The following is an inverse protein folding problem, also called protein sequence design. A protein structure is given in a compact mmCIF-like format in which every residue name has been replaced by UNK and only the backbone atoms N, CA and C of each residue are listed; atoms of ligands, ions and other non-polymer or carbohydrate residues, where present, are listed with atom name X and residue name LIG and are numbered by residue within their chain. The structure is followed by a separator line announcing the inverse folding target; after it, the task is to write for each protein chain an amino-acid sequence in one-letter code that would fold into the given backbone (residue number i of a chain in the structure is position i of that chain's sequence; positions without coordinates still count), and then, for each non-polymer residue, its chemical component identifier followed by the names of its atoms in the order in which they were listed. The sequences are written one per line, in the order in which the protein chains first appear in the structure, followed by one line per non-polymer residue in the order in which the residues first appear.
data_IF_158578487448
#
_entry.id   IF_158578487448
#
_cell.length_a   1.000
_cell.length_b   1.000
_cell.length_c   1.000
_cell.angle_alpha   90.00
_cell.angle_beta   90.00
_cell.angle_gamma   90.00
#
_symmetry.space_group_name_H-M   'P 1'
#
loop_
_entity.id
_entity.type
_entity.pdbx_description
1 polymer ?
#
# COMPACT_ATOMS: atom_id res chain seq x y z
N UNK A 1 -9.10 -26.96 5.15
CA UNK A 1 -9.30 -26.15 5.09
C UNK A 1 -8.93 -25.05 4.06
N UNK A 2 -9.81 -24.14 3.36
CA UNK A 2 -9.15 -23.17 2.53
C UNK A 2 -9.24 -22.02 3.16
N UNK A 3 -7.42 -21.20 2.44
CA UNK A 3 -7.93 -19.57 2.85
C UNK A 3 -7.83 -19.24 1.53
N UNK A 4 -8.32 -17.63 2.01
CA UNK A 4 -8.87 -16.79 0.65
C UNK A 4 -7.90 -15.63 1.29
N UNK A 5 -7.22 -14.72 -0.14
CA UNK A 5 -6.84 -13.87 0.20
C UNK A 5 -7.24 -13.31 -1.28
N UNK A 6 -8.04 -11.88 -1.05
CA UNK A 6 -8.36 -10.97 -1.73
C UNK A 6 -7.36 -9.33 -2.19
N UNK A 7 -7.32 -9.55 -2.90
CA UNK A 7 -6.31 -8.31 -3.46
C UNK A 7 -6.47 -7.42 -4.98
N UNK A 8 -6.35 -6.19 -5.02
CA UNK A 8 -6.66 -5.28 -6.53
C UNK A 8 -5.41 -4.70 -6.51
N UNK A 9 -4.27 -4.32 -5.46
CA UNK A 9 -3.29 -3.50 -5.92
C UNK A 9 -2.13 -4.03 -5.72
N UNK A 10 -0.20 -3.84 -6.43
CA UNK A 10 0.44 -4.53 -5.79
C UNK A 10 0.56 -4.37 -4.54
N UNK A 11 0.61 -3.11 -3.57
CA UNK A 11 0.66 -3.11 -2.09
C UNK A 11 0.19 -4.16 -1.49
N UNK A 12 -1.07 -4.39 -2.03
CA UNK A 12 -2.14 -5.68 -1.24
C UNK A 12 -1.55 -6.96 -1.40
N UNK A 13 -1.03 -7.20 -2.80
CA UNK A 13 -0.04 -8.45 -3.18
C UNK A 13 0.47 -9.03 -2.35
N UNK A 14 1.80 -8.02 -2.23
CA UNK A 14 2.79 -8.01 -1.13
C UNK A 14 2.75 -8.20 0.61
N UNK A 15 1.12 -7.64 0.73
CA UNK A 15 1.28 -7.81 2.45
C UNK A 15 0.10 -9.36 2.50
N UNK A 16 -0.73 -9.97 1.45
CA UNK A 16 -1.27 -11.05 1.22
C UNK A 16 0.09 -12.17 1.19
N UNK A 17 1.13 -11.88 0.63
CA UNK A 17 2.29 -12.71 0.50
C UNK A 17 2.73 -12.93 2.08
N UNK A 18 2.67 -11.65 2.54
CA UNK A 18 3.49 -11.95 3.81
C UNK A 18 2.64 -12.51 5.27
N UNK A 19 1.27 -12.28 4.79
CA UNK A 19 0.23 -12.57 5.82
C UNK A 19 0.23 -14.49 5.46
N UNK A 20 0.23 -14.53 4.21
CA UNK A 20 0.67 -16.27 4.05
C UNK A 20 1.80 -16.88 4.48
N UNK A 21 2.85 -16.47 4.63
CA UNK A 21 3.74 -16.22 4.97
C UNK A 21 4.10 -16.29 6.34
N UNK A 22 3.80 -15.99 7.15
CA UNK A 22 3.44 -15.14 8.76
C UNK A 22 2.39 -16.18 8.93
N UNK A 23 1.29 -17.06 8.68
CA UNK A 23 0.38 -17.42 9.10
C UNK A 23 0.66 -19.01 8.59
N UNK A 24 1.66 -19.16 8.00
CA UNK A 24 2.30 -20.59 7.50
C UNK A 24 0.89 -20.98 6.84
N UNK A 25 0.48 -20.55 6.41
CA UNK A 25 -1.17 -20.98 5.56
C UNK A 25 -0.96 -22.21 4.79
N UNK A 26 -1.63 -22.79 4.15
CA UNK A 26 -1.60 -24.02 3.41
C UNK A 26 -3.24 -24.28 2.30
N UNK A 27 -3.07 -24.90 1.52
CA UNK A 27 -4.92 -24.23 0.31
C UNK A 27 -4.94 -23.34 0.21
N UNK A 28 -4.20 -22.45 -0.14
CA UNK A 28 -4.52 -20.79 -0.41
C UNK A 28 -5.10 -20.58 -2.07
N UNK A 29 -5.85 -19.91 -1.72
CA UNK A 29 -6.42 -19.15 -3.21
C UNK A 29 -6.30 -17.85 -2.82
N UNK A 30 -5.58 -17.27 -4.05
CA UNK A 30 -5.81 -15.78 -4.64
C UNK A 30 -7.02 -15.22 -5.52
N UNK A 31 -7.37 -14.37 -4.93
CA UNK A 31 -8.41 -13.52 -5.46
C UNK A 31 -7.74 -12.28 -5.92
N UNK A 32 -7.78 -12.32 -7.39
CA UNK A 32 -7.36 -10.38 -7.94
C UNK A 32 -8.35 -10.22 -8.83
N UNK A 33 -8.48 -8.64 -7.62
CA UNK A 33 -9.79 -8.25 -8.44
C UNK A 33 -8.78 -6.73 -9.51
N UNK A 34 -8.50 -6.67 -10.74
CA UNK A 34 -7.82 -6.12 -11.65
C UNK A 34 -9.27 -4.89 -11.47
N UNK A 35 -8.10 -3.57 -11.45
CA UNK A 35 -8.65 -2.44 -11.77
C UNK A 35 -8.93 -2.39 -12.92
N UNK A 36 -9.23 -1.45 -13.62
CA UNK A 36 -9.25 -0.36 -14.94
C UNK A 36 -7.92 -0.19 -15.38
N UNK A 37 -7.01 0.38 -14.76
CA UNK A 37 -5.68 0.77 -14.63
C UNK A 37 -5.28 -0.81 -15.25
N UNK A 38 -4.53 -0.26 -16.57
CA UNK A 38 -3.25 -1.20 -17.03
C UNK A 38 -1.87 -1.39 -16.30
N UNK A 39 -1.39 -0.25 -16.04
CA UNK A 39 -0.39 -0.44 -14.90
C UNK A 39 0.06 -0.92 -13.80
N UNK A 40 -1.43 -1.10 -12.79
CA UNK A 40 -1.98 -1.98 -11.95
C UNK A 40 -1.56 -3.18 -12.36
N UNK A 41 -2.33 -3.97 -13.26
CA UNK A 41 -2.60 -5.05 -13.65
C UNK A 41 -1.14 -5.68 -14.18
N UNK A 42 -0.29 -4.55 -14.96
CA UNK A 42 1.00 -4.91 -15.53
C UNK A 42 2.17 -5.72 -13.76
N UNK A 43 2.25 -4.64 -12.91
CA UNK A 43 2.91 -4.57 -12.02
C UNK A 43 2.25 -5.82 -11.02
N UNK A 44 1.03 -6.16 -10.78
CA UNK A 44 0.45 -7.42 -9.97
C UNK A 44 1.20 -8.80 -10.71
N UNK A 45 0.66 -8.52 -12.29
CA UNK A 45 1.32 -9.82 -12.78
C UNK A 45 2.80 -10.21 -13.16
N UNK A 46 3.64 -9.07 -12.71
CA UNK A 46 4.96 -9.26 -12.05
C UNK A 46 5.25 -9.99 -10.99
N UNK A 47 4.28 -9.68 -9.75
CA UNK A 47 4.52 -10.41 -8.58
C UNK A 47 3.94 -11.35 -8.31
N UNK A 48 2.71 -11.81 -8.97
CA UNK A 48 2.25 -13.38 -8.94
C UNK A 48 3.10 -14.18 -9.43
N UNK A 49 3.29 -15.46 -8.89
CA UNK A 49 4.06 -16.15 -9.16
C UNK A 49 2.73 -17.60 -8.88
N UNK A 50 2.34 -18.50 -10.14
CA UNK A 50 1.53 -19.53 -9.87
C UNK A 50 1.83 -20.53 -8.99
N UNK A 51 3.21 -20.61 -8.40
CA UNK A 51 3.58 -21.63 -7.89
C UNK A 51 3.45 -21.49 -5.60
N UNK A 52 2.98 -20.56 -5.91
CA UNK A 52 2.79 -19.54 -4.56
C UNK A 52 1.04 -20.09 -4.09
N UNK A 53 0.26 -20.34 -5.39
CA UNK A 53 -1.42 -20.54 -4.79
C UNK A 53 -1.37 -21.81 -5.08
N UNK A 54 -2.46 -22.23 -4.48
CA UNK A 54 -3.51 -23.59 -5.11
C UNK A 54 -4.65 -23.26 -5.91
N UNK A 55 -4.93 -22.08 -5.60
CA UNK A 55 -5.98 -21.51 -7.17
C UNK A 55 -5.84 -20.12 -6.98
N UNK A 56 -5.85 -19.34 -8.29
CA UNK A 56 -5.82 -18.23 -8.38
C UNK A 56 -6.95 -18.03 -9.78
N UNK A 57 -7.76 -16.81 -8.88
CA UNK A 57 -9.51 -16.85 -8.89
C UNK A 57 -8.91 -14.90 -9.52
N UNK A 58 -9.00 -14.66 -11.25
CA UNK A 58 -8.69 -13.48 -11.36
C UNK A 58 -10.19 -12.73 -12.44
N UNK A 59 -10.61 -11.55 -11.42
CA UNK A 59 -11.56 -11.21 -11.65
C UNK A 59 -11.39 -9.80 -12.80
N UNK A 60 -12.21 -9.56 -13.22
CA UNK A 60 -12.21 -8.30 -13.98
C UNK A 60 -11.02 -8.10 -14.95
N UNK A 61 -10.51 -9.02 -15.67
CA UNK A 61 -9.59 -9.11 -16.23
C UNK A 61 -9.64 -8.38 -17.62
N UNK A 62 -10.91 -7.99 -17.96
CA UNK A 62 -11.09 -7.19 -19.56
C UNK A 62 -11.67 -5.69 -19.00
N UNK A 63 -11.78 -5.22 -17.69
CA UNK A 63 -11.44 -3.75 -17.35
C UNK A 63 -12.84 -3.54 -17.67
N UNK A 64 -13.62 -4.25 -17.49
CA UNK A 64 -15.29 -4.09 -17.35
C UNK A 64 -15.96 -2.93 -16.72
N UNK A 65 -16.65 -2.13 -16.78
CA UNK A 65 -17.34 -1.17 -15.87
C UNK A 65 -18.41 -1.42 -15.08
N UNK A 66 -18.48 -2.73 -14.90
CA UNK A 66 -19.34 -3.55 -13.62
C UNK A 66 -18.74 -5.15 -13.11
N UNK A 67 -18.20 -5.23 -12.22
CA UNK A 67 -18.24 -6.59 -11.70
C UNK A 67 -19.09 -7.36 -11.13
N UNK A 68 -20.17 -6.84 -10.72
CA UNK A 68 -21.25 -7.63 -10.01
C UNK A 68 -21.56 -8.41 -10.19
N UNK A 69 -21.54 -9.34 -11.19
CA UNK A 69 -22.11 -10.74 -11.57
C UNK A 69 -21.05 -11.67 -11.33
N UNK A 70 -19.96 -11.22 -11.54
CA UNK A 70 -18.55 -12.02 -11.53
C UNK A 70 -18.15 -12.30 -10.03
N UNK A 71 -18.44 -11.34 -9.28
CA UNK A 71 -18.49 -11.39 -7.56
C UNK A 71 -19.78 -12.00 -6.95
N UNK A 72 -20.98 -12.04 -7.58
CA UNK A 72 -21.80 -12.78 -7.11
C UNK A 72 -22.07 -14.50 -7.50
N UNK A 73 -21.59 -14.56 -8.74
CA UNK A 73 -20.99 -15.98 -8.91
C UNK A 73 -19.96 -16.85 -7.96
N UNK A 74 -18.56 -15.93 -7.50
CA UNK A 74 -17.46 -16.13 -7.14
C UNK A 74 -18.06 -16.10 -5.48
N UNK A 75 -18.71 -15.62 -4.76
CA UNK A 75 -19.05 -16.14 -3.32
C UNK A 75 -19.76 -16.73 -3.20
N UNK A 76 -20.87 -16.88 -4.00
CA UNK A 76 -21.89 -18.22 -4.54
C UNK A 76 -21.32 -19.75 -4.40
N UNK A 77 -20.03 -19.78 -5.32
CA UNK A 77 -19.47 -20.45 -5.39
C UNK A 77 -18.53 -20.63 -3.73
N UNK A 78 -17.95 -20.14 -3.47
CA UNK A 78 -17.01 -19.93 -1.99
C UNK A 78 -17.83 -20.08 -0.86
N UNK A 79 -19.00 -19.79 -0.57
CA UNK A 79 -20.07 -19.67 0.55
C UNK A 79 -20.51 -21.67 1.08
N UNK A 80 -20.22 -22.46 -0.04
CA UNK A 80 -20.58 -23.30 -0.16
C UNK A 80 -19.26 -24.53 1.01
N UNK A 81 -18.64 -24.33 1.20
CA UNK A 81 -17.63 -24.97 2.44
C UNK A 81 -17.23 -23.68 3.27
N UNK A 82 -16.61 -23.81 4.06
CA UNK A 82 -16.56 -23.04 5.41
C UNK A 82 -14.70 -22.61 4.84
N UNK A 83 -14.28 -21.47 5.12
CA UNK A 83 -12.65 -21.02 5.06
C UNK A 83 -12.23 -21.02 6.31
N UNK A 84 -11.15 -21.52 6.27
CA UNK A 84 -10.25 -21.07 7.34
C UNK A 84 -9.82 -19.70 7.77
N UNK A 85 -8.95 -18.92 6.85
CA UNK A 85 -8.70 -17.62 7.13
C UNK A 85 -9.18 -16.66 5.61
N UNK A 86 -9.84 -15.82 5.96
CA UNK A 86 -10.21 -14.43 5.00
C UNK A 86 -8.90 -13.25 5.26
N UNK A 87 -8.07 -13.22 4.12
CA UNK A 87 -7.48 -11.78 4.02
C UNK A 87 -7.86 -10.87 3.20
N UNK A 88 -8.46 -9.94 3.59
CA UNK A 88 -9.10 -9.13 3.04
C UNK A 88 -8.57 -7.39 3.01
N UNK A 89 -8.69 -6.24 1.91
CA UNK A 89 -7.66 -5.11 2.82
C UNK A 89 -8.90 -4.28 3.07
N UNK A 90 -10.11 -4.17 2.30
CA UNK A 90 -11.27 -3.27 2.42
C UNK A 90 -12.52 -3.44 2.91
N UNK A 91 -13.26 -3.01 3.20
CA UNK A 91 -14.87 -3.91 3.79
C UNK A 91 -15.95 -2.95 3.42
N UNK A 92 -15.64 -2.09 2.10
CA UNK A 92 -16.71 -1.53 1.79
C UNK A 92 -17.48 -1.84 0.25
N UNK A 93 -18.18 -2.10 -0.33
CA UNK A 93 -18.63 -2.24 -1.76
C UNK A 93 -18.50 -3.58 -1.45
N UNK A 94 -18.31 -4.17 -2.68
CA UNK A 94 -17.89 -5.42 -3.24
C UNK A 94 -17.50 -6.33 -2.44
N UNK A 95 -16.39 -5.63 -1.82
CA UNK A 95 -15.44 -7.05 -0.86
C UNK A 95 -16.47 -6.45 0.69
N UNK A 96 -16.95 -6.39 1.24
CA UNK A 96 -17.67 -6.24 1.94
C UNK A 96 -18.82 -7.46 1.96
N UNK A 97 -19.46 -7.80 1.00
CA UNK A 97 -19.71 -9.33 0.56
C UNK A 97 -19.22 -10.42 0.72
N UNK A 98 -17.92 -10.62 0.74
CA UNK A 98 -16.75 -11.25 0.95
C UNK A 98 -17.01 -12.06 2.63
N UNK A 99 -16.62 -10.95 3.51
CA UNK A 99 -16.93 -10.79 4.98
C UNK A 99 -18.43 -11.41 5.57
N UNK A 100 -19.58 -10.70 4.44
CA UNK A 100 -20.82 -10.83 4.85
C UNK A 100 -21.09 -12.44 4.13
N UNK A 101 -20.57 -13.50 3.49
CA UNK A 101 -21.75 -14.20 3.27
C UNK A 101 -20.58 -15.33 3.37
N UNK A 102 -19.23 -15.67 3.56
CA UNK A 102 -18.32 -16.37 3.56
C UNK A 102 -18.20 -16.37 4.76
N UNK A 103 -18.76 -18.21 5.02
CA UNK A 103 -18.53 -18.55 6.56
C UNK A 103 -16.68 -18.49 7.25
N UNK A 104 -16.46 -17.75 7.90
CA UNK A 104 -14.89 -17.52 7.89
C UNK A 104 -14.46 -18.15 9.05
N UNK A 105 -13.09 -18.70 9.81
CA UNK A 105 -13.22 -18.89 11.39
C UNK A 105 -12.47 -17.48 11.97
N UNK A 106 -11.59 -16.93 10.76
CA UNK A 106 -10.54 -16.31 11.33
C UNK A 106 -10.76 -15.11 10.40
N UNK A 107 -11.15 -13.69 10.34
CA UNK A 107 -11.02 -12.94 9.16
C UNK A 107 -9.74 -11.41 9.46
N UNK A 108 -9.13 -11.69 8.76
CA UNK A 108 -7.61 -10.32 8.57
C UNK A 108 -7.54 -8.88 7.49
N UNK A 109 -8.12 -7.76 8.09
CA UNK A 109 -7.85 -6.99 7.28
C UNK A 109 -6.30 -6.52 7.57
N UNK A 110 -5.90 -6.71 5.72
CA UNK A 110 -4.36 -6.74 5.22
C UNK A 110 -4.24 -5.15 5.07
N UNK A 111 -2.94 -4.54 4.94
CA UNK A 111 -2.36 -3.24 4.85
C UNK A 111 -3.03 -3.22 3.59
N UNK A 112 -3.84 -1.44 3.57
CA UNK A 112 -3.42 -0.78 2.52
C UNK A 112 -2.52 0.73 2.53
N UNK A 113 -1.42 0.46 3.27
CA UNK A 113 -0.84 1.72 3.32
C UNK A 113 -2.00 2.78 4.48
N UNK A 114 -1.54 4.13 4.18
CA UNK A 114 -2.27 4.83 4.94
C UNK A 114 -3.87 4.78 4.96
N UNK A 115 -4.06 4.20 3.89
CA UNK A 115 -5.65 3.92 4.30
C UNK A 115 -5.80 3.25 5.44
N UNK A 116 -4.88 2.03 5.40
CA UNK A 116 -5.44 1.50 6.56
C UNK A 116 -5.58 2.01 8.20
N UNK A 117 -4.58 2.87 7.95
CA UNK A 117 -5.21 4.25 9.73
C UNK A 117 -6.52 4.51 9.39
N UNK A 118 -6.88 5.08 8.36
CA UNK A 118 -8.35 5.85 8.30
C UNK A 118 -9.33 4.56 8.82
N UNK A 119 -9.32 3.62 7.90
CA UNK A 119 -10.36 2.38 8.47
C UNK A 119 -10.00 2.12 9.67
N UNK A 120 -9.09 1.73 10.69
CA UNK A 120 -9.28 1.00 11.32
C UNK A 120 -9.84 2.25 12.68
N UNK A 121 -9.78 3.88 12.41
CA UNK A 121 -10.11 4.53 13.00
C UNK A 121 -11.78 4.96 12.73
N UNK A 122 -12.31 4.05 11.87
CA UNK A 122 -13.27 4.49 11.25
C UNK A 122 -14.12 3.26 11.41
N UNK A 123 -14.09 2.25 12.11
CA UNK A 123 -14.24 0.97 11.85
C UNK A 123 -15.31 0.35 12.16
N UNK A 124 -16.10 0.96 13.29
CA UNK A 124 -16.93 1.12 14.32
C UNK A 124 -18.09 1.62 13.34
N UNK A 125 -18.44 3.02 12.90
CA UNK A 125 -18.73 3.11 12.04
C UNK A 125 -19.26 2.63 10.69
N UNK A 126 -18.23 2.20 10.29
CA UNK A 126 -18.16 1.39 8.75
C UNK A 126 -19.13 0.28 8.59
N UNK A 127 -18.87 -0.55 10.10
CA UNK A 127 -19.85 -1.84 10.38
C UNK A 127 -21.07 -1.14 10.36
N UNK A 128 -21.28 0.09 11.03
CA UNK A 128 -23.27 0.18 10.95
C UNK A 128 -23.49 1.11 9.92
N UNK A 129 -22.71 1.20 9.03
CA UNK A 129 -23.44 2.29 8.08
C UNK A 129 -23.57 1.55 6.36
N UNK A 130 -24.36 1.06 6.27
CA UNK A 130 -24.74 0.87 5.18
C UNK A 130 -25.68 1.92 3.99
N UNK A 131 -25.46 1.26 2.74
CA UNK A 131 -25.91 2.38 1.20
C UNK A 131 -27.24 1.75 1.19
N UNK A 132 -28.30 1.78 2.09
CA UNK A 132 -29.77 0.82 1.68
C UNK A 132 -30.08 0.29 0.32
N UNK A 133 -29.79 1.10 -0.34
CA UNK A 133 -30.30 1.07 -2.03
C UNK A 133 -29.25 0.34 -2.65
N UNK A 134 -28.50 0.50 -2.52
CA UNK A 134 -27.13 -0.63 -3.33
C UNK A 134 -26.70 -1.52 -2.32
N UNK A 135 -27.50 -1.85 -0.99
CA UNK A 135 -28.05 -2.91 -0.51
C UNK A 135 -29.21 -4.28 -1.13
N UNK A 136 -29.94 -3.26 -1.52
CA UNK A 136 -31.20 -3.80 -1.96
C UNK A 136 -30.54 -5.15 -2.80
N UNK A 137 -30.04 -4.48 -3.87
CA UNK A 137 -29.78 -5.80 -5.13
C UNK A 137 -28.41 -6.49 -5.01
N UNK A 138 -27.84 -6.70 -3.62
CA UNK A 138 -27.49 -8.02 -3.25
C UNK A 138 -28.66 -8.69 -2.51
N UNK A 139 -29.17 -7.86 -1.79
CA UNK A 139 -30.67 -8.93 -1.04
C UNK A 139 -31.35 -9.55 -1.95
N UNK A 140 -31.91 -8.99 -3.49
CA UNK A 140 -32.58 -9.42 -3.99
C UNK A 140 -31.72 -10.94 -4.96
N UNK A 141 -30.22 -10.95 -4.94
CA UNK A 141 -29.72 -12.09 -5.59
C UNK A 141 -29.61 -13.13 -4.43
N UNK A 142 -29.65 -12.95 -2.90
CA UNK A 142 -29.66 -13.65 -1.81
C UNK A 142 -28.41 -13.52 -1.32
N UNK A 143 -27.76 -12.47 -1.03
CA UNK A 143 -26.64 -12.27 -0.33
C UNK A 143 -26.95 -10.94 0.80
N UNK A 144 -25.77 -11.46 1.87
CA UNK A 144 -25.99 -10.52 3.12
C UNK A 144 -25.07 -9.30 2.90
N UNK A 145 -25.73 -8.26 3.43
CA UNK A 145 -24.86 -7.30 3.12
C UNK A 145 -24.34 -6.76 5.13
N UNK A 146 -24.55 -7.06 6.25
CA UNK A 146 -24.02 -6.64 7.43
C UNK A 146 -23.14 -7.66 7.81
N UNK A 147 -22.26 -6.85 8.33
CA UNK A 147 -20.92 -7.44 8.91
C UNK A 147 -21.42 -7.37 10.59
N UNK A 148 -21.12 -8.89 11.06
CA UNK A 148 -21.64 -9.31 12.26
C UNK A 148 -20.16 -8.99 13.32
N UNK A 149 -19.26 -9.35 12.65
CA UNK A 149 -18.19 -9.15 13.65
C UNK A 149 -16.84 -8.16 13.19
N UNK A 150 -15.72 -7.35 14.24
CA UNK A 150 -14.96 -6.96 13.55
C UNK A 150 -13.61 -7.40 13.24
N UNK A 151 -13.10 -7.55 12.33
CA UNK A 151 -12.33 -8.64 11.53
C UNK A 151 -11.14 -8.05 12.44
N UNK A 152 -9.63 -8.94 12.68
CA UNK A 152 -8.29 -8.26 13.44
C UNK A 152 -7.72 -7.68 12.30
N UNK A 153 -6.77 -7.11 12.52
CA UNK A 153 -5.68 -6.73 11.58
C UNK A 153 -4.43 -7.43 11.36
N UNK A 154 -3.69 -7.58 10.66
CA UNK A 154 -2.52 -7.46 9.85
C UNK A 154 -1.73 -6.39 9.16
N UNK A 155 -1.03 -5.93 10.04
CA UNK A 155 -0.32 -4.51 9.52
C UNK A 155 0.60 -4.20 9.60
N UNK A 156 1.43 -3.24 9.27
CA UNK A 156 2.90 -2.12 9.40
C UNK A 156 2.82 -1.37 10.65
N UNK A 157 1.32 -0.95 10.90
CA UNK A 157 1.09 0.20 11.69
C UNK A 157 0.76 -0.42 12.95
N UNK A 158 1.43 0.54 14.31
CA UNK A 158 1.31 0.00 15.64
C UNK A 158 -0.27 0.75 15.98
N UNK A 159 -1.57 0.08 15.31
CA UNK A 159 -3.05 0.43 15.71
C UNK A 159 -3.30 -0.06 17.02
N UNK A 160 -4.32 0.76 17.37
CA UNK A 160 -4.87 1.04 18.75
C UNK A 160 -5.81 -0.33 18.55
N UNK A 161 -6.22 -2.12 19.10
CA UNK A 161 -7.01 -2.29 19.08
C UNK A 161 -8.18 -1.64 19.44
N UNK A 162 -9.66 -2.48 18.79
CA UNK A 162 -10.57 -2.35 19.52
C UNK A 162 -11.00 -3.33 20.70
N UNK A 163 -12.36 -3.79 21.34
CA UNK A 163 -12.62 -5.04 22.17
C UNK A 163 -13.08 -6.09 21.47
N UNK A 164 -11.80 -7.35 21.21
CA UNK A 164 -12.41 -8.44 20.88
C UNK A 164 -11.68 -8.35 19.76
N UNK A 165 -10.24 -7.55 19.23
CA UNK A 165 -9.74 -7.42 17.48
C UNK A 165 -8.07 -7.78 18.13
N UNK A 166 -7.85 -8.53 17.34
CA UNK A 166 -6.64 -8.67 16.96
C UNK A 166 -6.10 -7.85 16.25
N UNK A 167 -4.59 -7.09 16.75
CA UNK A 167 -3.93 -6.12 15.28
C UNK A 167 -2.34 -6.97 15.45
N UNK A 168 -1.87 -7.91 14.35
CA UNK A 168 -1.09 -8.60 14.32
C UNK A 168 -0.08 -8.05 13.23
N UNK A 169 1.01 -7.78 13.89
CA UNK A 169 1.92 -7.00 12.97
C UNK A 169 2.71 -7.67 12.16
N UNK A 170 2.57 -6.92 10.96
CA UNK A 170 3.72 -7.03 9.63
C UNK A 170 4.75 -6.39 9.72
N UNK A 171 6.37 -7.66 9.75
CA UNK A 171 7.44 -7.16 9.81
C UNK A 171 8.33 -7.62 8.76
N UNK A 172 7.59 -7.56 7.19
CA UNK A 172 7.85 -8.14 6.08
C UNK A 172 9.04 -9.31 6.01
N UNK A 173 8.47 -10.35 7.03
CA UNK A 173 9.44 -11.50 7.36
C UNK A 173 9.61 -12.33 5.43
N UNK A 174 8.47 -12.49 4.96
CA UNK A 174 8.79 -12.73 3.85
C UNK A 174 9.92 -12.21 2.89
N UNK A 175 9.18 -10.99 2.85
CA UNK A 175 10.12 -9.85 1.73
C UNK A 175 11.88 -10.08 2.33
N UNK A 176 11.88 -10.08 3.31
CA UNK A 176 13.00 -10.49 4.28
C UNK A 176 13.93 -11.53 3.57
N UNK A 177 13.23 -12.55 3.35
CA UNK A 177 13.92 -14.13 2.87
C UNK A 177 14.62 -13.54 1.32
N UNK A 178 13.83 -12.33 0.67
CA UNK A 178 14.39 -12.60 -0.68
C UNK A 178 15.03 -11.77 -0.58
N UNK A 179 16.23 -11.04 0.00
CA UNK A 179 17.38 -10.48 0.20
C UNK A 179 18.40 -10.85 -0.16
N UNK A 180 18.94 -10.50 -1.41
CA UNK A 180 20.30 -11.40 -1.34
C UNK A 180 21.12 -10.98 -0.47
N UNK A 181 22.25 -11.74 -0.07
CA UNK A 181 23.56 -11.03 0.71
C UNK A 181 24.71 -10.62 0.18
N UNK A 182 24.50 -10.74 -1.30
CA UNK A 182 25.46 -9.97 -2.57
C UNK A 182 25.04 -8.74 -2.66
N UNK A 183 24.32 -7.60 -1.67
CA UNK A 183 23.36 -6.02 -2.15
C UNK A 183 24.70 -5.11 -2.56
N UNK A 184 24.80 -4.42 -3.76
CA UNK A 184 25.63 -3.43 -4.28
C UNK A 184 24.82 -2.46 -3.32
N UNK A 185 25.62 -2.02 -2.18
CA UNK A 185 24.79 -0.65 -1.35
C UNK A 185 25.89 0.44 -1.52
N UNK A 186 25.67 0.78 -2.63
CA UNK A 186 25.73 2.31 -3.23
C UNK A 186 25.57 3.09 -1.73
N UNK A 187 26.09 4.32 -2.31
CA UNK A 187 25.96 5.01 -0.95
C UNK A 187 25.14 6.51 -1.72
N UNK A 188 24.02 5.72 -2.28
CA UNK A 188 23.14 6.87 -3.32
C UNK A 188 22.26 7.08 -1.91
N UNK A 189 21.21 8.39 -2.44
CA UNK A 189 20.17 8.65 -1.39
C UNK A 189 19.02 8.46 -2.61
N UNK A 190 17.91 7.54 -2.18
CA UNK A 190 17.07 7.11 -2.67
C UNK A 190 15.89 8.47 -2.48
N UNK A 191 15.50 9.49 -3.20
CA UNK A 191 14.03 9.91 -3.42
C UNK A 191 12.98 9.33 -3.56
N UNK A 192 11.92 9.39 -3.03
CA UNK A 192 10.72 8.65 -3.52
C UNK A 192 9.47 10.16 -3.59
N UNK A 193 9.16 10.01 -5.26
CA UNK A 193 8.41 11.02 -5.69
C UNK A 193 7.40 10.79 -4.88
N UNK A 194 5.77 11.29 -4.48
CA UNK A 194 4.94 11.26 -4.73
C UNK A 194 3.66 12.30 -5.35
N UNK A 195 2.61 12.07 -5.69
CA UNK A 195 1.78 12.44 -6.52
C UNK A 195 0.66 13.79 -6.10
N UNK A 196 1.71 14.92 -5.72
CA UNK A 196 1.08 15.83 -4.85
C UNK A 196 0.75 16.82 -6.04
N UNK A 197 1.54 17.01 -7.15
CA UNK A 197 0.95 17.74 -7.69
C UNK A 197 -0.72 17.75 -8.38
N UNK A 198 -0.46 16.93 -9.02
CA UNK A 198 -1.82 16.31 -9.85
C UNK A 198 -3.29 16.60 -9.47
N UNK A 199 -3.61 15.66 -7.43
CA UNK A 199 -4.61 16.43 -6.94
C UNK A 199 -4.55 17.87 -6.20
N UNK A 200 -3.85 18.87 -6.77
CA UNK A 200 -3.79 19.83 -6.09
C UNK A 200 -3.40 20.07 -4.65
N UNK A 201 -2.51 18.85 -4.04
CA UNK A 201 -2.31 19.01 -2.52
C UNK A 201 -1.45 20.39 -2.36
N UNK A 202 -0.25 20.72 -3.20
CA UNK A 202 0.52 21.55 -3.10
C UNK A 202 0.84 21.85 -4.86
N UNK A 203 1.25 23.45 -4.84
CA UNK A 203 1.82 24.09 -6.35
C UNK A 203 3.09 23.08 -6.81
N UNK A 204 2.98 23.32 -8.09
CA UNK A 204 4.45 22.46 -8.77
C UNK A 204 5.76 23.24 -8.64
N UNK A 205 6.01 24.47 -8.36
CA UNK A 205 6.54 25.52 -7.84
C UNK A 205 7.04 25.24 -6.17
N UNK A 206 6.39 24.83 -5.60
CA UNK A 206 6.21 24.69 -4.37
C UNK A 206 7.11 22.98 -3.83
N UNK A 207 6.25 22.07 -4.92
CA UNK A 207 7.15 20.66 -5.24
C UNK A 207 8.79 21.05 -5.75
N UNK A 208 8.98 21.57 -6.42
CA UNK A 208 10.37 21.60 -7.09
C UNK A 208 11.21 22.37 -6.10
N UNK A 209 10.97 23.51 -5.41
CA UNK A 209 11.81 24.11 -4.32
C UNK A 209 11.68 22.64 -3.24
N UNK A 210 11.18 22.64 -2.89
CA UNK A 210 11.51 20.87 -1.73
C UNK A 210 12.25 20.08 -2.33
N UNK A 211 12.19 19.50 -3.78
CA UNK A 211 13.61 18.68 -4.32
C UNK A 211 14.53 19.66 -4.22
N UNK A 212 14.67 20.81 -4.29
CA UNK A 212 15.96 21.19 -4.45
C UNK A 212 16.58 21.83 -3.20
N UNK A 213 15.47 22.09 -1.98
CA UNK A 213 16.19 22.05 -0.36
C UNK A 213 16.41 20.28 -0.13
N UNK A 214 16.14 19.37 -0.41
CA UNK A 214 16.65 18.00 -0.59
C UNK A 214 18.26 18.09 -1.26
N UNK A 215 17.87 17.87 -2.37
CA UNK A 215 19.53 18.23 -3.19
C UNK A 215 20.26 18.99 -2.28
N UNK A 216 20.10 20.16 -1.71
CA UNK A 216 21.17 20.93 -1.14
C UNK A 216 21.69 20.03 0.14
N UNK A 217 20.54 19.60 0.68
CA UNK A 217 20.58 18.90 2.28
C UNK A 217 21.65 18.08 1.76
N UNK A 218 21.44 16.86 0.85
CA UNK A 218 22.54 15.81 0.46
C UNK A 218 23.43 16.39 -0.77
N UNK A 219 23.93 17.35 -0.79
CA UNK A 219 24.89 17.99 -1.98
C UNK A 219 26.31 17.41 -2.14
N UNK A 220 26.43 16.35 -1.31
CA UNK A 220 27.60 15.59 -1.61
C UNK A 220 27.56 14.42 -1.66
N UNK A 221 26.02 13.90 -1.97
CA UNK A 221 25.48 12.78 -2.09
C UNK A 221 25.27 12.47 -3.47
N UNK A 222 24.94 11.36 -4.53
CA UNK A 222 24.55 11.10 -5.30
C UNK A 222 22.82 10.49 -4.86
N UNK A 223 21.60 11.40 -5.18
CA UNK A 223 20.28 11.15 -5.47
C UNK A 223 20.21 10.49 -6.54
N UNK A 224 19.02 9.57 -6.19
CA UNK A 224 18.32 9.29 -7.46
C UNK A 224 16.99 9.20 -7.12
N UNK A 225 15.98 10.15 -7.59
CA UNK A 225 14.78 10.40 -7.64
C UNK A 225 13.83 9.28 -8.30
N UNK A 226 12.53 8.90 -7.54
CA UNK A 226 12.29 7.61 -8.60
C UNK A 226 10.59 8.39 -8.22
N UNK A 227 10.21 8.96 -9.25
CA UNK A 227 9.28 9.34 -9.28
C UNK A 227 7.68 8.68 -8.99
N UNK A 228 6.53 9.50 -8.52
CA UNK A 228 5.51 8.13 -8.49
C UNK A 228 4.87 8.06 -9.93
N UNK A 229 4.69 6.60 -9.91
CA UNK A 229 3.84 6.26 -11.16
C UNK A 229 2.52 7.11 -11.89
N UNK A 230 1.91 7.76 -10.95
CA UNK A 230 0.80 8.51 -11.36
C UNK A 230 1.81 10.25 -11.38
N UNK A 231 2.79 10.35 -11.26
CA UNK A 231 2.92 11.47 -11.54
C UNK A 231 2.94 12.26 -12.85
N UNK A 232 2.59 13.34 -13.61
CA UNK A 232 2.76 13.49 -15.05
C UNK A 232 3.51 13.88 -15.32
N UNK A 233 3.78 12.94 -16.62
CA UNK A 233 5.13 13.68 -17.70
C UNK A 233 5.41 15.07 -17.63
N UNK A 234 4.63 16.16 -18.07
CA UNK A 234 4.84 17.34 -17.91
C UNK A 234 5.25 17.90 -16.55
N UNK A 235 5.00 17.43 -15.32
CA UNK A 235 5.78 17.53 -14.16
C UNK A 235 7.17 16.75 -14.09
N UNK A 236 7.39 15.52 -14.60
CA UNK A 236 8.79 15.48 -14.71
C UNK A 236 9.49 15.71 -15.46
N UNK A 237 9.28 16.34 -16.62
CA UNK A 237 9.94 16.56 -17.65
C UNK A 237 10.61 18.13 -16.66
N UNK A 238 9.84 18.68 -16.24
CA UNK A 238 9.84 19.95 -15.62
C UNK A 238 11.42 19.79 -14.44
N UNK A 239 10.99 18.21 -13.68
CA UNK A 239 12.05 17.73 -12.61
C UNK A 239 13.11 17.61 -13.38
N UNK A 240 13.20 17.00 -14.43
CA UNK A 240 14.63 16.44 -15.65
C UNK A 240 15.01 18.08 -15.91
N UNK A 241 14.41 18.94 -16.54
CA UNK A 241 15.35 19.93 -16.91
C UNK A 241 15.82 20.80 -15.95
N UNK A 242 15.05 20.62 -14.11
CA UNK A 242 15.93 21.88 -13.59
C UNK A 242 16.15 21.30 -12.77
N UNK A 243 16.52 19.89 -12.48
CA UNK A 243 17.29 18.98 -11.15
C UNK A 243 18.07 17.90 -11.79
N UNK A 244 18.11 17.77 -12.86
CA UNK A 244 18.74 16.62 -13.38
C UNK A 244 20.26 16.94 -13.83
N UNK A 245 21.23 16.60 -13.14
CA UNK A 245 22.69 16.62 -13.44
C UNK A 245 23.63 15.63 -12.74
N UNK A 246 24.91 15.40 -12.39
CA UNK A 246 25.89 14.46 -12.14
C UNK A 246 25.17 13.74 -10.44
N UNK A 247 24.65 14.53 -9.90
CA UNK A 247 24.29 14.21 -8.38
C UNK A 247 22.71 14.50 -8.09
N UNK A 248 22.10 14.11 -9.46
CA UNK A 248 20.63 14.06 -9.12
C UNK A 248 20.16 13.17 -10.23
N UNK A 249 19.31 12.20 -10.37
CA UNK A 249 19.39 11.18 -11.70
C UNK A 249 17.78 10.98 -11.37
N UNK A 250 16.75 10.90 -12.27
CA UNK A 250 15.48 11.03 -12.58
C UNK A 250 15.75 9.15 -13.16
N UNK A 251 14.99 8.08 -11.86
CA UNK A 251 15.22 6.79 -12.31
C UNK A 251 13.64 6.37 -12.25
N UNK A 252 13.02 5.79 -13.39
CA UNK A 252 11.40 5.72 -13.43
C UNK A 252 11.39 3.93 -13.15
N UNK A 253 10.69 4.10 -11.89
CA UNK A 253 9.99 2.52 -11.27
C UNK A 253 9.41 1.89 -12.42
N UNK A 254 9.31 0.35 -12.11
CA UNK A 254 8.52 -0.28 -12.81
C UNK A 254 7.41 -1.26 -12.16
N UNK A 255 7.79 -1.08 -10.90
CA UNK A 255 7.01 -1.75 -9.84
C UNK A 255 6.75 -0.69 -8.43
N UNK A 256 6.21 -1.58 -7.35
CA UNK A 256 6.04 -1.17 -6.11
C UNK A 256 7.50 -1.00 -5.56
N UNK A 257 7.80 0.21 -4.95
CA UNK A 257 8.95 0.40 -4.48
C UNK A 257 9.52 -0.77 -3.75
N UNK A 258 8.99 -1.20 -3.10
CA UNK A 258 9.26 -2.23 -1.75
C UNK A 258 10.17 -3.79 -2.43
N UNK A 259 9.41 -3.74 -3.48
CA UNK A 259 9.82 -5.45 -4.28
C UNK A 259 10.78 -4.57 -5.80
N UNK A 260 10.54 -3.42 -6.12
CA UNK A 260 11.46 -2.61 -7.15
C UNK A 260 13.12 -3.30 -6.39
N UNK A 261 13.46 -2.68 -5.19
CA UNK A 261 14.83 -3.00 -4.69
C UNK A 261 14.69 -4.19 -4.28
N UNK A 262 14.05 -5.16 -3.83
CA UNK A 262 14.69 -6.56 -4.12
C UNK A 262 14.98 -7.06 -4.88
N UNK A 263 14.02 -7.14 -6.01
CA UNK A 263 13.75 -7.36 -7.32
C UNK A 263 15.79 -7.44 -7.94
N UNK A 264 16.00 -5.83 -7.63
CA UNK A 264 16.83 -5.47 -8.53
C UNK A 264 18.18 -5.46 -7.26
N UNK A 265 18.30 -6.15 -6.32
CA UNK A 265 19.43 -6.31 -5.09
C UNK A 265 19.68 -4.87 -4.65
N UNK A 266 18.91 -4.00 -4.78
CA UNK A 266 18.93 -2.47 -4.45
C UNK A 266 18.75 -2.70 -2.35
N UNK A 267 19.91 -2.12 -2.04
CA UNK A 267 20.20 -2.38 -0.38
C UNK A 267 20.50 -0.86 0.17
N UNK A 268 19.22 0.08 -0.09
CA UNK A 268 19.67 1.82 -0.17
C UNK A 268 19.76 2.01 1.39
N UNK A 269 21.22 2.72 1.44
CA UNK A 269 21.50 3.50 2.59
C UNK A 269 20.73 4.55 3.36
N UNK A 270 20.03 4.95 2.40
CA UNK A 270 19.26 5.93 2.57
C UNK A 270 17.73 6.33 2.04
N UNK A 271 16.94 6.86 2.90
CA UNK A 271 15.66 7.00 1.89
C UNK A 271 14.74 7.86 2.32
N UNK A 272 14.62 8.55 1.36
CA UNK A 272 14.07 10.37 1.68
C UNK A 272 12.38 10.09 0.73
N UNK A 273 11.26 10.79 1.40
CA UNK A 273 10.09 10.75 1.05
C UNK A 273 9.52 12.03 1.82
N UNK A 274 8.39 12.63 1.41
CA UNK A 274 7.16 13.22 2.40
C UNK A 274 6.55 12.17 3.35
N UNK A 275 5.30 12.02 3.35
CA UNK A 275 4.43 11.74 4.42
C UNK A 275 3.65 9.80 3.39
N UNK A 276 4.99 8.99 2.86
CA UNK A 276 3.69 7.81 2.42
C UNK A 276 4.53 6.44 2.73
N UNK A 277 3.30 5.39 2.98
CA UNK A 277 3.09 4.05 3.40
C UNK A 277 4.82 3.87 3.01
N UNK A 278 5.18 4.06 1.96
CA UNK A 278 6.92 2.86 1.17
C UNK A 278 7.55 3.46 2.39
N UNK A 279 7.45 4.68 2.90
CA UNK A 279 8.78 4.84 4.34
C UNK A 279 8.62 3.80 5.57
N UNK A 280 7.43 3.95 5.81
CA UNK A 280 7.29 2.64 6.66
C UNK A 280 7.94 1.55 6.26
N UNK A 281 7.00 1.05 5.56
CA UNK A 281 7.13 -0.36 4.74
C UNK A 281 8.75 -0.87 4.41
N UNK A 282 9.56 0.17 4.09
CA UNK A 282 10.92 -0.07 3.80
C UNK A 282 11.74 0.70 5.13
N UNK A 283 11.11 1.15 6.20
CA UNK A 283 11.62 1.31 7.12
C UNK A 283 11.92 -0.57 8.24
N UNK A 284 10.63 -1.14 7.65
CA UNK A 284 10.66 -2.48 8.54
C UNK A 284 11.74 -3.31 7.57
N UNK A 285 11.21 -3.51 5.95
CA UNK A 285 12.31 -4.34 5.48
C UNK A 285 13.94 -4.20 5.27
N UNK A 286 14.07 -2.57 5.21
CA UNK A 286 15.65 -2.21 5.32
C UNK A 286 16.12 -2.06 6.68
N UNK A 287 15.70 -2.76 7.69
CA UNK A 287 16.14 -2.31 9.45
C UNK A 287 18.03 -1.36 9.39
N UNK A 288 18.70 -1.28 8.46
CA UNK A 288 19.85 -0.70 9.19
C UNK A 288 19.85 0.53 7.79
N UNK A 289 18.64 0.81 7.47
CA UNK A 289 18.68 1.75 6.50
C UNK A 289 17.74 3.41 7.00
N UNK A 290 19.05 4.72 6.67
CA UNK A 290 18.51 6.01 7.41
C UNK A 290 17.28 6.39 6.56
N UNK A 291 16.14 6.56 7.25
CA UNK A 291 14.69 6.62 6.55
C UNK A 291 14.54 8.01 7.20
N UNK A 292 13.92 9.10 5.98
CA UNK A 292 13.91 10.90 6.48
C UNK A 292 12.64 11.15 5.84
N UNK A 293 11.34 11.42 6.54
CA UNK A 293 10.09 12.44 5.77
C UNK A 293 10.53 13.84 6.31
N UNK A 294 10.24 14.30 4.76
CA UNK A 294 10.92 15.93 4.45
C UNK A 294 9.40 16.46 4.91
N UNK A 295 9.33 17.22 5.83
CA UNK A 295 7.86 17.81 6.21
C UNK A 295 7.66 19.21 4.68
N UNK A 296 5.79 18.78 4.31
CA UNK A 296 5.59 20.09 3.99
C UNK A 296 4.79 21.11 4.56
N UNK A 297 5.17 22.11 4.48
CA UNK A 297 4.82 23.13 5.33
C UNK A 297 3.30 23.60 5.01
N UNK A 298 2.79 23.48 6.30
CA UNK A 298 1.17 23.60 6.44
C UNK A 298 0.18 24.98 5.76
N UNK A 299 1.35 26.00 5.49
CA UNK A 299 0.10 26.64 4.28
C UNK A 299 0.76 27.00 3.44
N UNK A 300 1.22 25.98 2.36
CA UNK A 300 1.42 25.20 1.17
C UNK A 300 0.67 24.47 0.98
N UNK A 301 -0.07 24.09 1.99
CA UNK A 301 -0.95 22.34 1.53
C UNK A 301 -2.00 23.00 1.33
N UNK A 302 -2.91 23.02 -0.04
CA UNK A 302 -3.95 23.31 -0.12
C UNK A 302 -5.03 22.57 -0.42
N UNK A 303 -4.85 21.16 -0.14
CA UNK A 303 -5.84 20.07 -0.09
C UNK A 303 -5.28 18.88 1.27
N UNK A 304 -6.24 18.33 1.74
CA UNK A 304 -6.05 17.23 2.79
C UNK A 304 -5.14 17.75 3.75
N UNK A 305 -4.69 18.55 4.36
CA UNK A 305 -3.69 19.00 5.03
C UNK A 305 -3.97 18.80 6.58
N UNK A 306 -5.40 18.30 7.12
CA UNK A 306 -5.34 17.71 8.27
C UNK A 306 -4.71 16.12 8.30
N UNK A 307 -5.36 15.34 6.76
CA UNK A 307 -5.22 14.27 6.80
C UNK A 307 -3.35 14.20 6.52
N UNK A 308 -2.76 15.12 6.29
CA UNK A 308 -1.59 14.62 5.42
C UNK A 308 -0.54 14.85 6.92
N UNK A 309 -1.03 15.98 7.83
CA UNK A 309 -0.29 15.93 9.23
C UNK A 309 -0.45 15.11 10.08
N UNK A 310 -1.22 14.09 10.34
CA UNK A 310 -1.78 12.89 11.06
C UNK A 310 -1.03 11.70 10.46
N UNK A 311 -0.63 12.29 9.11
CA UNK A 311 0.60 11.49 8.15
C UNK A 311 1.60 11.08 9.11
N UNK A 312 2.29 12.30 9.21
CA UNK A 312 3.48 12.84 9.80
C UNK A 312 3.16 12.56 11.28
N UNK A 313 2.53 12.65 12.08
CA UNK A 313 2.32 12.53 13.45
C UNK A 313 2.41 10.85 13.39
N UNK A 314 1.77 9.88 12.62
CA UNK A 314 1.65 8.65 12.63
C UNK A 314 3.42 8.34 12.36
N UNK A 315 3.94 8.85 11.78
CA UNK A 315 5.19 8.06 11.07
C UNK A 315 6.30 8.87 12.47
N UNK A 316 6.00 9.83 13.19
CA UNK A 316 6.84 10.36 14.30
C UNK A 316 6.25 9.26 15.66
N UNK A 317 5.38 8.49 15.75
CA UNK A 317 4.76 8.32 16.78
C UNK A 317 5.47 6.56 16.68
N UNK A 318 5.52 6.33 15.44
CA UNK A 318 5.19 4.82 15.08
C UNK A 318 6.13 4.06 14.38
N UNK A 319 7.69 4.62 14.09
CA UNK A 319 8.37 4.32 13.45
C UNK A 319 9.67 5.00 14.09
N UNK A 320 10.93 4.61 13.32
CA UNK A 320 12.05 5.29 13.85
C UNK A 320 12.53 6.21 12.23
N UNK A 321 11.47 6.78 11.73
CA UNK A 321 11.80 7.63 10.80
C UNK A 321 11.93 8.88 10.98
N UNK A 322 13.08 9.29 10.59
CA UNK A 322 12.96 10.89 11.07
C UNK A 322 12.14 11.95 9.96
N UNK A 323 11.48 13.00 10.73
CA UNK A 323 10.90 13.66 10.16
C UNK A 323 11.30 15.27 10.08
N UNK A 324 12.02 15.90 9.18
CA UNK A 324 12.66 16.98 8.89
C UNK A 324 11.40 18.28 8.85
N UNK A 325 11.08 18.70 9.49
CA UNK A 325 10.96 19.93 9.34
C UNK A 325 11.19 21.40 8.86
N UNK A 326 12.64 21.38 8.66
CA UNK A 326 13.16 22.50 8.44
C UNK A 326 15.00 22.10 7.56
N UNK A 327 14.69 21.83 6.58
CA UNK A 327 16.19 21.14 6.12
C UNK A 327 17.33 22.28 5.84
N UNK A 328 17.71 22.52 7.18
CA UNK A 328 18.78 23.47 7.40
C UNK A 328 19.63 22.66 7.50
N UNK A 329 20.92 22.43 6.92
CA UNK A 329 22.40 22.37 7.31
C UNK A 329 22.56 21.61 8.99
N UNK A 330 22.83 20.94 8.97
CA UNK A 330 23.47 20.19 10.12
C UNK A 330 24.63 20.71 10.46
#
# INVERSE_FOLDING_TARGET
MKNLFVVRTPLQLINALEAKYHFKTQNNILIVVYSVNQTDKEQMNKIINEKDWNEIIKLNQKGKKSIFFEYIKLIKKLQKEPVDKLFIVFFKGLQKLFISNIRTKETYLIDDGLASLKIQSELPQLIQRGNLIKELRYRIVGLKTEITKIPDFFTAYNLTSYPNQKVIQNDYRYLKTLLKSSSNSKNYIYLLGQTLIKPHIITQAYYITKLQEIKKYFKDKKIIYIPHRDEQANDLQYIKEKLEDENFIVQTSKGAIEMEFIINGVYPKTIVSFFTSALINLEKIFNTSEIYAVHLKSNEIHERKEAIEACYLEIEKNTNIQVIESLRHP
#
